data_IF_646880859790
#
_entry.id   IF_646880859790
#
_cell.length_a   1.000
_cell.length_b   1.000
_cell.length_c   1.000
_cell.angle_alpha   90.00
_cell.angle_beta   90.00
_cell.angle_gamma   90.00
#
_symmetry.space_group_name_H-M   'P 1'
#
loop_
_entity.id
_entity.type
_entity.pdbx_description
1 polymer ?
#
# COMPACT_ATOMS: atom_id res chain seq x y z
N UNK A 1 41.21 -16.06 53.15
CA UNK A 1 40.80 -15.12 53.28
C UNK A 1 40.30 -15.30 51.71
N UNK A 2 39.12 -15.13 51.29
CA UNK A 2 38.31 -15.43 49.91
C UNK A 2 38.05 -14.09 49.91
N UNK A 3 38.24 -13.33 48.58
CA UNK A 3 37.45 -12.23 47.97
C UNK A 3 36.95 -12.59 46.78
N UNK A 4 35.50 -12.33 47.14
CA UNK A 4 34.45 -13.15 45.62
C UNK A 4 34.37 -11.75 44.68
N UNK A 5 35.03 -12.09 43.65
CA UNK A 5 34.85 -11.04 42.44
C UNK A 5 33.27 -11.63 42.07
N UNK A 6 32.18 -10.58 42.23
CA UNK A 6 31.32 -10.51 41.65
C UNK A 6 31.78 -9.89 39.95
N UNK A 7 31.14 -10.34 39.34
CA UNK A 7 31.10 -9.91 37.66
C UNK A 7 29.95 -9.74 37.82
N UNK A 8 29.93 -7.96 37.08
CA UNK A 8 28.73 -7.56 36.52
C UNK A 8 28.04 -8.13 34.98
N UNK A 9 27.32 -8.83 35.17
CA UNK A 9 26.73 -9.02 33.57
C UNK A 9 25.30 -8.33 33.26
N UNK A 10 25.37 -7.20 33.04
CA UNK A 10 24.16 -6.87 32.28
C UNK A 10 23.97 -5.69 31.78
N UNK A 11 24.74 -5.73 30.74
CA UNK A 11 25.12 -4.27 29.62
C UNK A 11 24.84 -4.99 28.18
N UNK A 12 24.90 -6.00 27.69
CA UNK A 12 24.93 -6.44 26.81
C UNK A 12 24.02 -7.07 25.53
N UNK A 13 23.06 -7.08 26.56
CA UNK A 13 21.63 -7.02 26.17
C UNK A 13 20.54 -6.28 25.09
N UNK A 14 20.89 -5.06 25.25
CA UNK A 14 20.20 -4.51 24.56
C UNK A 14 20.85 -3.78 23.44
N UNK A 15 22.44 -3.65 23.97
CA UNK A 15 23.21 -3.25 22.26
C UNK A 15 23.04 -4.36 21.16
N UNK A 16 22.62 -5.69 21.67
CA UNK A 16 22.67 -6.71 20.69
C UNK A 16 21.45 -6.65 19.81
N UNK A 17 20.55 -6.27 20.86
CA UNK A 17 19.19 -5.92 20.28
C UNK A 17 19.21 -4.95 19.37
N UNK A 18 19.61 -3.64 19.83
CA UNK A 18 19.43 -2.25 18.71
C UNK A 18 20.62 -2.87 17.56
N UNK A 19 21.02 -3.88 17.41
CA UNK A 19 22.25 -3.90 16.30
C UNK A 19 21.57 -5.23 15.46
N UNK A 20 20.95 -6.24 16.01
CA UNK A 20 20.02 -6.89 15.04
C UNK A 20 19.42 -6.55 14.32
N UNK A 21 18.23 -5.44 15.12
CA UNK A 21 17.18 -4.76 14.74
C UNK A 21 17.94 -3.87 13.58
N UNK A 22 19.02 -3.05 13.67
CA UNK A 22 19.58 -1.98 13.28
C UNK A 22 20.07 -2.96 11.40
N UNK A 23 20.52 -4.26 11.61
CA UNK A 23 20.89 -4.98 10.61
C UNK A 23 19.64 -5.52 9.85
N UNK A 24 18.28 -5.63 10.53
CA UNK A 24 16.93 -6.44 9.75
C UNK A 24 16.45 -5.05 8.79
N UNK A 25 16.46 -3.78 9.91
CA UNK A 25 16.25 -2.56 9.39
C UNK A 25 17.09 -1.99 8.14
N UNK A 26 18.28 -2.61 8.02
CA UNK A 26 19.46 -2.25 6.71
C UNK A 26 19.12 -3.23 5.72
N UNK A 27 19.24 -4.02 6.25
CA UNK A 27 18.76 -5.85 5.14
C UNK A 27 17.10 -5.39 4.55
N UNK A 28 15.90 -4.49 5.48
CA UNK A 28 14.85 -4.27 4.28
C UNK A 28 15.23 -3.47 3.40
N UNK A 29 15.93 -2.14 3.55
CA UNK A 29 15.70 -0.89 2.99
C UNK A 29 16.90 -1.56 1.95
N UNK A 30 18.01 -2.60 1.52
CA UNK A 30 18.67 -2.68 0.83
C UNK A 30 17.89 -4.00 0.24
N UNK A 31 16.94 -4.75 0.67
CA UNK A 31 15.41 -5.43 -0.25
C UNK A 31 14.52 -4.73 -1.01
N UNK A 32 14.42 -3.76 -0.71
CA UNK A 32 13.39 -2.43 -1.42
C UNK A 32 14.42 -2.30 -2.43
N UNK A 33 15.72 -1.46 -2.17
CA UNK A 33 16.43 -1.13 -3.51
C UNK A 33 16.92 -2.05 -4.82
N UNK A 34 16.68 -3.11 -4.14
CA UNK A 34 17.27 -4.10 -5.14
C UNK A 34 16.01 -4.94 -5.81
N UNK A 35 14.42 -4.58 -5.31
CA UNK A 35 13.32 -4.75 -5.83
C UNK A 35 13.19 -3.44 -7.02
N UNK A 36 13.54 -2.45 -6.31
CA UNK A 36 13.35 -0.97 -7.45
C UNK A 36 14.18 -0.67 -8.96
N UNK A 37 15.46 -1.54 -9.19
CA UNK A 37 16.55 -1.84 -9.57
C UNK A 37 15.58 -1.89 -11.82
N UNK A 38 14.40 -2.40 -11.09
CA UNK A 38 13.83 -3.48 -12.60
C UNK A 38 13.36 -2.64 -13.82
N UNK A 39 12.10 -1.47 -13.02
CA UNK A 39 10.97 -0.69 -13.78
C UNK A 39 11.64 0.81 -13.47
N UNK A 40 12.33 1.90 -13.00
CA UNK A 40 12.55 2.78 -13.12
C UNK A 40 12.68 3.60 -14.50
N UNK A 41 11.33 3.84 -14.89
CA UNK A 41 11.37 4.93 -16.35
C UNK A 41 11.41 3.86 -17.65
N UNK A 42 11.44 2.70 -17.29
CA UNK A 42 10.86 1.96 -18.73
C UNK A 42 9.45 1.79 -19.21
N UNK A 43 8.97 2.56 -19.92
CA UNK A 43 7.25 2.39 -20.34
C UNK A 43 6.43 0.83 -20.42
N UNK A 44 5.55 0.16 -19.58
CA UNK A 44 5.72 -1.20 -20.06
C UNK A 44 5.37 -1.51 -21.38
N UNK A 45 5.50 -2.83 -21.91
CA UNK A 45 5.63 -2.98 -23.45
C UNK A 45 3.97 -2.86 -24.09
N UNK A 46 3.05 -3.24 -23.37
CA UNK A 46 1.96 -2.84 -23.43
C UNK A 46 1.09 -1.00 -22.82
N UNK A 47 1.87 0.37 -23.24
CA UNK A 47 1.34 1.35 -22.28
C UNK A 47 0.16 1.49 -22.61
N UNK A 48 -0.13 1.43 -24.48
CA UNK A 48 -0.87 1.90 -25.30
C UNK A 48 -2.22 1.54 -24.86
N UNK A 49 -2.08 0.43 -23.88
CA UNK A 49 -3.61 -0.60 -23.46
C UNK A 49 -4.13 0.33 -21.99
N UNK A 50 -3.28 0.35 -21.43
CA UNK A 50 -3.76 1.37 -20.30
C UNK A 50 -4.06 2.56 -20.15
N UNK A 51 -5.63 2.02 -19.46
CA UNK A 51 -6.74 3.65 -19.67
C UNK A 51 -6.67 3.94 -18.50
N UNK A 52 -6.52 3.44 -17.66
CA UNK A 52 -6.46 4.43 -16.09
C UNK A 52 -5.04 5.90 -16.47
N UNK A 53 -4.88 6.60 -15.25
CA UNK A 53 -3.97 7.76 -15.61
C UNK A 53 -2.50 6.83 -15.66
N UNK A 54 -1.52 7.45 -15.85
CA UNK A 54 -0.13 6.90 -16.03
C UNK A 54 0.59 6.75 -14.44
N UNK A 55 0.08 7.74 -13.64
CA UNK A 55 0.34 8.22 -12.18
C UNK A 55 0.03 7.19 -11.56
N UNK A 56 -1.43 6.52 -11.79
CA UNK A 56 -1.79 5.20 -10.90
C UNK A 56 -1.23 4.49 -11.10
N UNK A 57 -0.61 3.76 -12.02
CA UNK A 57 0.21 2.66 -12.26
C UNK A 57 2.10 2.86 -11.38
N UNK A 58 2.36 3.95 -12.10
CA UNK A 58 3.82 4.41 -11.52
C UNK A 58 3.52 4.22 -10.10
N UNK A 59 2.45 4.77 -9.26
CA UNK A 59 2.49 5.14 -8.27
C UNK A 59 2.44 3.84 -7.48
N UNK A 60 1.75 2.70 -8.00
CA UNK A 60 1.49 1.60 -7.49
C UNK A 60 2.65 0.46 -7.52
N UNK A 61 3.20 0.67 -8.61
CA UNK A 61 5.15 -0.22 -9.26
C UNK A 61 6.00 0.48 -8.13
N UNK A 62 6.39 1.68 -7.91
CA UNK A 62 7.08 2.24 -7.06
C UNK A 62 6.52 2.08 -5.17
N UNK A 63 5.42 1.43 -5.81
CA UNK A 63 4.96 1.70 -4.20
C UNK A 63 5.25 -0.40 -3.83
N UNK A 64 5.79 -0.65 -5.01
CA UNK A 64 5.71 -2.30 -4.79
C UNK A 64 4.61 -3.67 -4.53
N UNK A 65 2.86 -2.19 -4.73
CA UNK A 65 1.82 -3.10 -4.30
C UNK A 65 1.27 -3.67 -5.36
N UNK A 66 1.80 -3.12 -6.88
CA UNK A 66 1.68 -4.45 -8.05
C UNK A 66 3.31 -3.88 -9.10
N UNK A 67 3.33 -4.88 -9.62
CA UNK A 67 4.97 -5.44 -10.40
C UNK A 67 3.70 -5.15 -11.94
N UNK A 68 4.92 -5.09 -12.56
CA UNK A 68 4.93 -5.63 -14.01
C UNK A 68 4.98 -7.03 -14.23
N UNK A 69 5.33 -7.69 -15.38
CA UNK A 69 5.64 -8.98 -15.32
C UNK A 69 6.83 -8.86 -16.25
N UNK A 70 7.47 -10.44 -15.97
CA UNK A 70 9.20 -10.28 -16.91
C UNK A 70 9.26 -10.30 -18.09
N UNK A 71 8.23 -10.01 -18.66
CA UNK A 71 8.54 -9.63 -20.42
C UNK A 71 7.73 -8.20 -21.09
N UNK A 72 8.08 -7.70 -19.85
CA UNK A 72 8.08 -6.07 -19.29
C UNK A 72 6.70 -5.52 -19.54
N UNK A 73 5.51 -6.45 -19.79
CA UNK A 73 4.11 -5.82 -19.80
C UNK A 73 3.62 -5.60 -18.39
N UNK A 74 2.08 -4.64 -18.34
CA UNK A 74 1.42 -4.39 -17.51
C UNK A 74 0.09 -5.22 -17.08
N UNK A 75 -0.16 -5.54 -18.21
CA UNK A 75 -1.52 -6.44 -18.79
C UNK A 75 -2.79 -5.56 -18.22
N UNK A 76 -3.11 -4.88 -18.15
CA UNK A 76 -3.94 -3.80 -18.16
C UNK A 76 -5.42 -4.23 -18.22
N UNK A 77 -5.42 -5.14 -19.16
CA UNK A 77 -6.67 -6.11 -19.50
C UNK A 77 -7.20 -7.50 -18.83
N UNK A 78 -5.69 -8.31 -18.18
CA UNK A 78 -6.04 -9.55 -17.48
C UNK A 78 -6.59 -8.81 -16.15
N UNK A 79 -7.43 -9.79 -15.90
CA UNK A 79 -8.58 -10.25 -14.46
C UNK A 79 -7.36 -10.63 -13.82
N UNK A 80 -7.89 -9.74 -11.82
CA UNK A 80 -7.49 -10.24 -11.21
C UNK A 80 -8.00 -10.98 -10.01
N UNK A 81 -7.39 -12.29 -9.72
CA UNK A 81 -7.73 -13.39 -8.86
C UNK A 81 -7.63 -12.69 -7.28
N UNK A 82 -8.49 -13.94 -6.80
CA UNK A 82 -8.65 -13.01 -5.48
C UNK A 82 -7.63 -13.72 -4.47
N UNK A 83 -6.38 -14.76 -4.50
CA UNK A 83 -5.43 -14.53 -4.18
C UNK A 83 -4.38 -13.01 -4.84
N UNK A 84 -4.21 -12.87 -5.80
CA UNK A 84 -3.96 -11.61 -6.63
C UNK A 84 -4.25 -10.27 -5.66
N UNK A 85 -5.61 -9.82 -5.45
CA UNK A 85 -6.00 -9.39 -4.44
C UNK A 85 -5.34 -9.00 -2.96
N UNK A 86 -5.40 -9.91 -2.33
CA UNK A 86 -4.83 -10.58 -1.22
C UNK A 86 -3.53 -10.41 -0.92
N UNK A 87 -2.37 -10.34 -1.82
CA UNK A 87 -1.40 -9.91 -1.94
C UNK A 87 -1.48 -8.13 -1.97
N UNK A 88 -1.81 -7.36 -2.71
CA UNK A 88 -1.79 -6.36 -3.12
C UNK A 88 -2.14 -5.39 -1.96
N UNK A 89 -3.26 -5.65 -1.18
CA UNK A 89 -3.78 -5.76 0.09
C UNK A 89 -3.07 -5.65 1.04
N UNK A 90 -2.27 -6.84 1.33
CA UNK A 90 -1.04 -6.77 2.12
C UNK A 90 0.17 -6.07 2.10
N UNK A 91 0.38 -5.74 0.86
CA UNK A 91 1.31 -4.90 0.45
C UNK A 91 1.16 -3.40 1.38
N UNK A 92 0.14 -3.27 0.55
CA UNK A 92 -0.77 -1.95 0.72
C UNK A 92 -0.66 -2.10 2.56
N UNK A 93 -1.22 -2.73 3.67
CA UNK A 93 -1.21 -2.46 4.67
C UNK A 93 0.10 -2.87 5.69
N UNK A 94 1.23 -3.26 4.92
CA UNK A 94 2.53 -3.39 5.32
C UNK A 94 3.75 -3.17 4.85
N UNK A 95 3.77 -2.32 3.83
CA UNK A 95 4.70 -2.51 2.95
C UNK A 95 5.46 -3.41 2.87
N UNK A 96 5.25 -4.30 3.02
CA UNK A 96 6.02 -5.68 2.47
C UNK A 96 5.97 -6.69 1.71
N UNK A 97 6.81 -7.17 1.12
CA UNK A 97 6.21 -8.07 -0.28
C UNK A 97 6.05 -9.58 0.05
N UNK A 98 7.03 -9.74 1.54
CA UNK A 98 7.21 -11.45 2.33
C UNK A 98 5.90 -11.32 2.89
N UNK A 99 5.37 -12.71 2.86
CA UNK A 99 3.85 -12.82 3.66
C UNK A 99 4.01 -14.13 4.37
N UNK A 100 5.61 -14.36 4.17
CA UNK A 100 5.95 -15.90 4.77
C UNK A 100 5.64 -16.20 6.44
N UNK A 101 5.89 -15.15 7.19
CA UNK A 101 5.14 -15.31 8.54
C UNK A 101 4.76 -15.41 8.61
N UNK A 102 3.42 -15.67 7.86
CA UNK A 102 1.61 -16.09 8.02
C UNK A 102 1.17 -17.28 7.38
N UNK A 103 2.58 -18.40 6.62
CA UNK A 103 2.27 -19.48 5.83
C UNK A 103 1.55 -20.39 7.32
N UNK A 104 2.26 -20.33 8.20
CA UNK A 104 1.85 -21.51 9.21
C UNK A 104 0.49 -21.18 10.27
N UNK A 105 -0.63 -19.86 9.97
CA UNK A 105 -1.12 -19.50 10.50
C UNK A 105 -2.24 -20.53 10.63
N UNK A 106 -3.24 -20.30 11.55
CA UNK A 106 -4.62 -20.89 11.47
C UNK A 106 -5.45 -20.52 10.80
N UNK A 107 -5.96 -21.26 9.88
CA UNK A 107 -7.05 -21.09 8.78
C UNK A 107 -8.41 -21.91 8.65
N UNK A 108 -9.61 -21.23 8.36
CA UNK A 108 -10.92 -22.29 8.13
C UNK A 108 -10.63 -22.71 6.62
N UNK A 109 -10.29 -22.06 6.03
CA UNK A 109 -9.45 -22.59 4.30
C UNK A 109 -9.00 -23.92 3.45
N UNK A 110 -9.81 -24.30 3.10
CA UNK A 110 -8.63 -26.15 3.28
C UNK A 110 -7.99 -25.71 1.86
N UNK A 111 -8.47 -24.89 0.81
CA UNK A 111 -8.36 -25.20 -0.60
C UNK A 111 -6.76 -24.33 -1.18
N UNK A 112 -6.05 -23.80 0.30
CA UNK A 112 -5.08 -23.20 0.29
C UNK A 112 -3.49 -23.58 0.50
N UNK A 113 -3.76 -25.09 1.12
CA UNK A 113 -2.30 -25.27 2.19
C UNK A 113 -1.71 -24.85 1.45
N UNK A 114 -1.72 -25.55 -0.04
CA UNK A 114 -0.14 -25.00 -0.53
C UNK A 114 0.10 -24.37 -2.12
N UNK A 115 -1.05 -22.91 -1.49
CA UNK A 115 -1.07 -22.01 -2.59
C UNK A 115 -0.23 -20.99 -2.43
N UNK A 116 0.77 -20.27 -3.27
CA UNK A 116 1.50 -19.49 -3.21
C UNK A 116 0.59 -17.93 -2.21
N UNK A 117 -0.33 -18.06 -2.49
CA UNK A 117 -0.56 -16.90 -1.65
C UNK A 117 -1.37 -17.77 -0.21
N UNK A 118 -0.97 -18.74 0.37
CA UNK A 118 -1.18 -18.82 1.63
C UNK A 118 -1.14 -17.43 2.71
N UNK A 119 -0.10 -17.12 2.65
CA UNK A 119 0.32 -15.81 3.80
C UNK A 119 -0.43 -15.22 3.79
N UNK A 120 -0.09 -14.23 2.42
CA UNK A 120 -1.29 -13.36 2.48
C UNK A 120 -2.48 -13.58 2.58
N UNK A 121 -3.48 -14.59 2.36
CA UNK A 121 -4.82 -15.04 1.72
C UNK A 121 -4.80 -14.83 4.00
N UNK A 122 -4.02 -15.79 4.38
CA UNK A 122 -4.41 -15.92 6.01
C UNK A 122 -4.15 -14.48 6.69
N UNK A 123 -3.08 -13.43 6.37
CA UNK A 123 -3.49 -11.95 6.90
C UNK A 123 -4.33 -11.64 7.22
N UNK A 124 -4.66 -11.44 5.54
CA UNK A 124 -6.50 -10.89 5.11
C UNK A 124 -7.19 -11.32 5.92
N UNK A 125 -7.80 -12.69 5.79
CA UNK A 125 -8.46 -13.26 6.90
C UNK A 125 -8.53 -13.06 8.24
N UNK A 126 -7.25 -12.70 8.96
CA UNK A 126 -7.51 -12.58 9.83
C UNK A 126 -7.76 -10.90 10.69
N UNK A 127 -7.47 -10.94 9.70
CA UNK A 127 -8.20 -8.81 9.69
C UNK A 127 -9.59 -8.20 9.52
N UNK A 128 -10.60 -9.94 8.83
CA UNK A 128 -11.94 -9.83 8.32
C UNK A 128 -11.86 -9.12 6.92
N UNK A 129 -10.54 -8.52 6.30
CA UNK A 129 -10.41 -8.18 5.06
C UNK A 129 -10.74 -8.88 3.98
N UNK A 130 -10.66 -10.65 4.14
CA UNK A 130 -11.50 -11.36 2.92
C UNK A 130 -12.27 -12.05 3.56
N UNK A 131 -13.87 -12.70 2.65
CA UNK A 131 -14.55 -13.67 3.02
C UNK A 131 -14.11 -15.49 2.05
N UNK A 132 -14.57 -15.86 3.23
CA UNK A 132 -14.70 -17.27 1.66
C UNK A 132 -15.77 -17.35 1.29
N UNK A 133 -15.56 -18.12 -0.22
CA UNK A 133 -17.00 -18.24 -0.98
C UNK A 133 -17.69 -19.50 -0.05
N UNK A 134 -17.41 -19.91 0.73
CA UNK A 134 -17.84 -20.96 1.95
C UNK A 134 -16.85 -20.84 3.54
N UNK A 135 -17.61 -21.46 3.95
CA UNK A 135 -16.73 -21.34 5.60
C UNK A 135 -16.00 -21.94 5.05
N UNK A 136 -15.52 -22.90 4.47
CA UNK A 136 -14.16 -23.35 4.16
C UNK A 136 -13.38 -23.35 2.77
N UNK A 137 -14.00 -22.97 2.51
CA UNK A 137 -13.52 -22.27 0.45
C UNK A 137 -13.07 -20.97 0.36
N UNK A 138 -11.77 -20.82 -0.13
CA UNK A 138 -11.33 -19.33 -0.75
C UNK A 138 -11.55 -18.90 -1.99
N UNK A 139 -11.27 -20.06 -2.96
CA UNK A 139 -11.23 -20.08 -3.81
C UNK A 139 -10.06 -19.02 -4.57
N UNK A 140 -8.97 -19.39 -4.44
CA UNK A 140 -7.88 -18.15 -4.36
C UNK A 140 -7.64 -17.86 -5.98
N UNK A 141 -7.44 -18.89 -6.61
CA UNK A 141 -7.64 -19.00 -8.58
C UNK A 141 -8.57 -18.23 -8.76
N UNK A 142 -9.54 -17.96 -8.52
CA UNK A 142 -10.91 -17.56 -8.92
C UNK A 142 -11.05 -15.87 -9.20
N UNK A 143 -11.56 -15.63 -10.19
CA UNK A 143 -11.05 -14.20 -10.12
C UNK A 143 -12.09 -13.00 -9.50
N UNK A 144 -11.80 -12.23 -9.17
CA UNK A 144 -12.73 -11.27 -8.09
C UNK A 144 -13.28 -9.66 -8.52
N UNK A 145 -14.65 -9.47 -8.72
CA UNK A 145 -15.22 -8.65 -9.12
C UNK A 145 -14.70 -7.20 -9.04
N UNK A 146 -15.22 -5.92 -9.48
CA UNK A 146 -14.74 -4.44 -8.80
C UNK A 146 -15.69 -4.77 -7.47
N UNK A 147 -16.82 -5.17 -7.46
CA UNK A 147 -17.02 -4.67 -6.44
C UNK A 147 -17.24 -5.52 -4.78
N UNK A 148 -16.53 -7.15 -5.24
CA UNK A 148 -15.32 -7.56 -4.45
C UNK A 148 -14.29 -6.62 -3.54
N UNK A 149 -13.30 -6.40 -4.68
CA UNK A 149 -12.53 -5.53 -4.60
C UNK A 149 -12.38 -4.09 -3.58
N UNK A 150 -13.36 -3.53 -4.00
CA UNK A 150 -14.17 -2.22 -3.25
C UNK A 150 -14.28 -2.95 -1.53
N UNK A 151 -14.97 -3.81 -1.43
CA UNK A 151 -15.72 -4.91 -0.02
C UNK A 151 -14.53 -4.85 0.54
N UNK A 152 -13.22 -5.62 -0.12
CA UNK A 152 -12.03 -5.34 0.23
C UNK A 152 -11.53 -4.73 1.23
N UNK A 153 -11.16 -3.40 0.46
CA UNK A 153 -10.64 -2.07 0.32
C UNK A 153 -11.41 -1.45 1.54
N UNK A 154 -12.76 -1.03 1.53
CA UNK A 154 -13.32 -0.75 2.23
C UNK A 154 -13.23 -1.41 4.43
N UNK A 155 -13.33 -2.72 3.79
CA UNK A 155 -12.28 -3.14 5.28
C UNK A 155 -11.10 -2.53 5.36
N UNK A 156 -10.27 -2.54 4.54
CA UNK A 156 -8.96 -1.83 4.55
C UNK A 156 -8.66 -0.57 5.36
N UNK A 157 -9.92 0.40 5.20
CA UNK A 157 -9.79 1.66 5.30
C UNK A 157 -10.52 1.27 6.79
N UNK A 158 -11.29 -0.11 7.68
CA UNK A 158 -11.39 -0.26 9.00
C UNK A 158 -13.12 -0.29 9.28
N UNK A 159 -13.55 -0.58 7.84
CA UNK A 159 -15.04 -0.54 8.03
C UNK A 159 -15.60 -2.08 8.59
N UNK A 160 -15.99 -2.51 9.62
CA UNK A 160 -16.58 -3.56 10.34
C UNK A 160 -17.71 -4.56 8.75
N UNK A 161 -17.62 -5.21 8.47
CA UNK A 161 -18.10 -5.85 7.21
C UNK A 161 -19.72 -6.10 7.83
N UNK A 162 -20.05 -6.74 9.36
CA UNK A 162 -21.33 -6.27 9.79
C UNK A 162 -21.98 -5.32 9.84
N UNK A 163 -21.30 -4.27 10.71
CA UNK A 163 -21.56 -3.16 10.75
C UNK A 163 -21.94 -2.40 10.29
N UNK A 164 -21.23 -2.23 8.97
CA UNK A 164 -21.42 -1.96 7.75
C UNK A 164 -22.61 -2.48 6.46
N UNK A 165 -23.02 -3.28 6.50
CA UNK A 165 -24.12 -4.15 5.82
C UNK A 165 -23.25 -4.48 4.84
N UNK A 166 -21.78 -5.09 4.63
CA UNK A 166 -21.78 -5.43 3.46
C UNK A 166 -21.45 -6.99 3.47
N UNK A 167 -22.32 -7.36 4.41
CA UNK A 167 -22.64 -8.72 4.32
C UNK A 167 -24.59 -8.95 3.70
N UNK A 168 -24.69 -10.42 3.57
CA UNK A 168 -25.92 -10.65 3.65
C UNK A 168 -26.63 -10.29 2.31
N UNK A 169 -28.28 -10.30 1.55
CA UNK A 169 -28.73 -10.17 0.36
C UNK A 169 -28.17 -8.78 -0.17
N UNK A 170 -27.99 -7.28 0.81
CA UNK A 170 -27.58 -6.72 0.18
C UNK A 170 -26.29 -5.85 -0.30
N UNK A 171 -25.32 -6.90 0.24
CA UNK A 171 -23.86 -6.54 0.47
C UNK A 171 -23.30 -5.77 -0.60
N UNK A 172 -23.81 -6.16 -2.13
CA UNK A 172 -23.34 -5.67 -2.86
C UNK A 172 -23.67 -3.94 -3.46
N UNK A 173 -24.85 -3.67 -3.62
CA UNK A 173 -25.56 -2.44 -3.30
C UNK A 173 -25.08 -1.64 -2.23
N UNK A 174 -24.55 -1.90 -1.09
CA UNK A 174 -24.13 -1.25 0.18
C UNK A 174 -22.57 -1.00 0.11
N UNK A 175 -21.88 -1.90 -0.72
CA UNK A 175 -20.57 -1.84 -0.70
C UNK A 175 -20.56 -0.65 -1.95
N UNK A 176 -21.30 -0.87 -2.72
CA UNK A 176 -21.04 0.23 -3.95
C UNK A 176 -21.39 1.47 -3.72
N UNK A 177 -22.67 1.73 -2.38
CA UNK A 177 -22.63 3.12 -2.06
C UNK A 177 -21.26 3.72 -1.10
N UNK A 178 -21.31 2.71 -0.09
CA UNK A 178 -20.28 2.93 0.53
C UNK A 178 -18.27 3.41 0.12
N UNK A 179 -18.12 2.66 -1.30
CA UNK A 179 -17.18 2.99 -2.20
C UNK A 179 -17.26 4.23 -2.51
N UNK A 180 -18.46 4.26 -3.27
CA UNK A 180 -18.58 5.73 -4.27
C UNK A 180 -18.29 6.76 -2.76
N UNK A 181 -19.03 6.57 -1.79
CA UNK A 181 -18.87 7.99 -0.72
C UNK A 181 -17.13 8.33 -0.28
N UNK A 182 -16.87 7.15 -0.54
CA UNK A 182 -15.47 7.55 -0.23
C UNK A 182 -14.19 7.52 -1.27
N UNK A 183 -14.80 7.61 -2.31
CA UNK A 183 -14.40 8.12 -3.19
C UNK A 183 -13.35 7.04 -4.08
N UNK A 184 -13.40 5.53 -3.75
CA UNK A 184 -12.85 4.37 -4.39
C UNK A 184 -13.46 4.42 -5.59
N UNK A 185 -14.65 4.80 -6.32
CA UNK A 185 -15.15 4.16 -7.34
C UNK A 185 -14.47 5.33 -8.53
N UNK A 186 -13.62 6.58 -8.44
CA UNK A 186 -12.98 7.61 -8.64
C UNK A 186 -12.30 6.83 -9.70
N UNK A 187 -12.92 7.28 -11.37
CA UNK A 187 -12.15 6.35 -12.73
C UNK A 187 -12.53 5.12 -12.97
N UNK A 188 -13.01 4.19 -12.19
CA UNK A 188 -13.06 3.18 -12.14
C UNK A 188 -14.34 2.60 -13.28
N UNK A 189 -13.92 2.88 -14.69
CA UNK A 189 -14.63 2.49 -16.15
C UNK A 189 -14.64 1.00 -16.19
N UNK A 190 -15.27 0.13 -15.29
CA UNK A 190 -15.29 -1.21 -15.43
C UNK A 190 -16.82 -1.73 -15.02
N UNK A 191 -17.02 -2.76 -15.40
CA UNK A 191 -18.32 -3.75 -14.60
C UNK A 191 -17.87 -4.15 -13.60
N UNK A 192 -19.05 -3.73 -12.16
CA UNK A 192 -18.89 -3.93 -11.22
C UNK A 192 -19.14 -5.32 -10.48
N UNK A 193 -19.58 -6.06 -11.60
CA UNK A 193 -20.26 -7.06 -11.43
C UNK A 193 -19.51 -8.75 -12.29
N UNK A 194 -18.41 -7.85 -12.77
CA UNK A 194 -17.39 -8.97 -13.84
C UNK A 194 -16.45 -8.89 -13.64
N UNK A 195 -15.39 -9.95 -13.57
CA UNK A 195 -13.92 -10.31 -13.00
C UNK A 195 -13.11 -8.79 -13.80
N UNK A 196 -12.76 -8.04 -12.33
CA UNK A 196 -12.12 -7.09 -12.54
C UNK A 196 -10.80 -6.71 -13.47
N UNK A 197 -10.62 -6.51 -14.40
CA UNK A 197 -9.51 -6.12 -15.09
C UNK A 197 -8.27 -5.10 -14.18
N UNK A 198 -7.38 -5.50 -14.12
CA UNK A 198 -6.28 -5.60 -13.42
C UNK A 198 -5.95 -3.67 -13.11
N UNK A 199 -5.91 -3.08 -14.21
CA UNK A 199 -5.62 -1.75 -14.09
C UNK A 199 -6.43 -1.08 -13.81
N UNK A 200 -8.09 -1.38 -13.34
CA UNK A 200 -8.98 -1.30 -12.74
C UNK A 200 -8.89 -1.27 -11.18
N UNK A 201 -8.48 -2.72 -10.82
CA UNK A 201 -7.83 -3.14 -9.54
C UNK A 201 -7.17 -2.29 -8.89
N UNK A 202 -6.08 -1.68 -9.57
CA UNK A 202 -4.85 -0.70 -9.53
C UNK A 202 -5.90 0.53 -9.16
N UNK A 203 -6.96 0.84 -9.97
CA UNK A 203 -6.87 1.86 -9.76
C UNK A 203 -7.64 2.48 -8.19
N UNK A 204 -8.67 1.43 -8.00
CA UNK A 204 -9.48 1.18 -6.44
C UNK A 204 -8.39 1.33 -5.84
N UNK A 205 -7.39 0.90 -6.17
CA UNK A 205 -6.39 0.76 -4.85
C UNK A 205 -5.15 1.84 -4.83
N UNK A 206 -5.26 2.50 -5.74
CA UNK A 206 -4.46 3.96 -5.77
C UNK A 206 -5.90 4.89 -4.71
N UNK A 207 -6.85 4.85 -5.53
CA UNK A 207 -7.81 5.79 -4.71
C UNK A 207 -7.76 5.10 -3.16
N UNK A 208 -7.98 4.38 -2.77
CA UNK A 208 -7.68 3.87 -1.07
C UNK A 208 -6.74 4.28 -0.71
N UNK A 209 -5.58 5.11 -1.20
CA UNK A 209 -4.27 5.24 -1.01
C UNK A 209 -4.42 6.66 0.07
N UNK A 210 -5.08 7.65 -0.85
CA UNK A 210 -5.34 8.93 -0.36
C UNK A 210 -7.04 8.99 0.79
N UNK A 211 -7.38 7.69 0.71
CA UNK A 211 -8.72 7.92 1.55
C UNK A 211 -8.35 7.81 3.39
N UNK A 212 -9.38 8.81 4.03
CA UNK A 212 -9.43 8.16 5.44
C UNK A 212 -9.55 7.04 5.96
N UNK A 213 -8.95 6.41 7.06
CA UNK A 213 -9.40 5.27 7.78
C UNK A 213 -10.33 5.83 9.04
N UNK A 214 -11.00 4.68 8.96
CA UNK A 214 -12.26 4.72 10.21
C UNK A 214 -12.15 4.08 10.93
N UNK A 215 -12.97 4.15 12.02
CA UNK A 215 -13.27 3.63 13.15
C UNK A 215 -14.61 3.57 13.90
N UNK A 216 -14.86 2.35 14.20
CA UNK A 216 -16.44 2.48 14.81
C UNK A 216 -16.33 2.90 16.33
N UNK A 217 -17.08 3.75 16.66
CA UNK A 217 -17.32 4.35 17.81
C UNK A 217 -18.76 5.68 18.11
N UNK A 218 -19.12 5.00 19.17
CA UNK A 218 -20.43 6.21 19.63
C UNK A 218 -21.74 5.16 18.79
N UNK A 219 -21.74 4.13 18.27
CA UNK A 219 -22.60 4.13 16.80
C UNK A 219 -22.60 4.75 15.40
N UNK A 220 -21.32 5.01 15.51
CA UNK A 220 -20.65 5.69 13.89
C UNK A 220 -19.53 5.20 13.82
N UNK A 221 -19.20 5.78 12.24
CA UNK A 221 -18.30 5.59 11.95
C UNK A 221 -17.20 6.90 11.80
N UNK A 222 -16.02 6.87 12.15
CA UNK A 222 -15.12 8.52 12.78
C UNK A 222 -14.02 7.70 12.10
N UNK A 223 -13.45 8.59 11.50
CA UNK A 223 -11.49 8.88 11.15
C UNK A 223 -11.01 9.94 12.73
N UNK A 224 -11.23 9.89 13.65
CA UNK A 224 -10.78 10.91 15.01
C UNK A 224 -10.33 9.50 15.60
N UNK A 225 -9.85 9.30 16.19
CA UNK A 225 -9.16 8.18 16.98
C UNK A 225 -8.56 8.85 18.12
N UNK A 226 -8.73 8.04 19.12
CA UNK A 226 -8.14 8.89 20.73
C UNK A 226 -6.27 8.27 20.67
N UNK A 227 -5.74 8.30 19.80
CA UNK A 227 -4.58 7.82 19.55
C UNK A 227 -3.69 8.53 18.64
N UNK A 228 -3.95 9.72 18.35
CA UNK A 228 -3.40 10.89 17.40
C UNK A 228 -3.57 9.99 15.71
N UNK A 229 -4.29 9.14 15.57
CA UNK A 229 -3.89 8.98 14.28
C UNK A 229 -5.56 9.52 13.65
N UNK A 230 -5.74 10.68 13.84
CA UNK A 230 -7.02 11.30 13.41
C UNK A 230 -6.70 11.50 11.79
N UNK A 231 -7.61 11.54 11.24
CA UNK A 231 -7.69 11.40 9.74
C UNK A 231 -6.64 11.15 8.82
N UNK A 232 -5.90 10.32 9.33
CA UNK A 232 -5.16 9.00 8.36
C UNK A 232 -5.46 9.03 7.57
N UNK A 233 -4.62 8.85 6.39
CA UNK A 233 -5.29 7.71 5.24
C UNK A 233 -4.16 6.44 5.42
N UNK A 234 -5.08 5.70 4.50
CA UNK A 234 -4.44 4.06 4.33
C UNK A 234 -2.73 4.53 4.00
N UNK A 235 -2.22 5.15 3.28
CA UNK A 235 -0.82 5.89 3.20
C UNK A 235 -0.21 5.87 3.85
N UNK A 236 -0.40 7.10 4.49
CA UNK A 236 -0.01 7.59 5.75
C UNK A 236 0.13 6.66 7.24
N UNK A 237 -1.16 5.56 7.19
CA UNK A 237 -1.40 5.20 8.24
C UNK A 237 -0.32 3.64 8.41
N UNK A 238 -0.14 3.04 7.05
CA UNK A 238 0.34 1.25 6.70
C UNK A 238 1.55 1.40 6.00
N UNK A 239 1.77 2.98 5.05
CA UNK A 239 2.84 3.27 4.60
C UNK A 239 3.60 4.12 4.66
N UNK A 240 3.34 4.56 6.12
CA UNK A 240 4.09 5.90 6.20
C UNK A 240 4.31 6.86 5.13
N UNK A 241 3.39 6.87 4.61
CA UNK A 241 3.42 7.95 2.98
C UNK A 241 3.19 9.19 3.52
N UNK A 242 4.26 10.14 3.02
CA UNK A 242 3.43 11.66 3.57
C UNK A 242 3.40 12.64 2.22
N UNK A 243 2.49 13.55 2.59
CA UNK A 243 1.41 13.96 1.19
C UNK A 243 2.24 15.43 1.49
N UNK A 244 2.52 15.92 0.45
CA UNK A 244 2.76 17.64 0.30
C UNK A 244 2.51 18.16 -0.64
N UNK A 245 1.91 19.14 -0.74
CA UNK A 245 1.67 19.76 -2.52
C UNK A 245 2.64 21.38 -2.30
N UNK A 246 3.45 21.45 -2.69
CA UNK A 246 3.80 22.43 -3.37
C UNK A 246 4.40 23.20 -4.72
N UNK A 247 4.50 24.68 -5.30
CA UNK A 247 4.99 24.89 -6.30
C UNK A 247 6.42 23.96 -6.45
N UNK A 248 7.06 23.02 -7.85
CA UNK A 248 8.12 22.61 -8.15
C UNK A 248 8.82 24.08 -8.71
N UNK A 249 10.03 24.18 -7.53
CA UNK A 249 11.27 25.17 -8.22
C UNK A 249 12.21 24.69 -9.11
N UNK A 250 12.72 23.48 -8.54
CA UNK A 250 13.73 22.86 -9.59
C UNK A 250 13.20 21.66 -9.99
N UNK A 251 14.55 20.99 -10.85
CA UNK A 251 14.12 19.91 -11.32
C UNK A 251 16.04 19.84 -12.39
N UNK A 252 16.67 19.04 -11.10
CA UNK A 252 17.86 18.72 -11.71
C UNK A 252 18.66 17.43 -11.90
N UNK A 253 19.22 16.95 -12.92
CA UNK A 253 19.48 15.35 -13.08
C UNK A 253 21.13 15.26 -11.82
N UNK A 254 20.52 14.39 -11.62
CA UNK A 254 21.62 14.40 -10.53
C UNK A 254 22.90 13.21 -10.87
N UNK A 255 23.90 13.84 -10.99
CA UNK A 255 25.53 14.08 -11.43
C UNK A 255 25.60 11.84 -11.25
N UNK A 256 26.04 11.77 -12.79
CA UNK A 256 26.57 10.19 -12.57
C UNK A 256 25.54 9.33 -12.42
N UNK A 257 24.18 9.68 -12.47
CA UNK A 257 23.32 8.97 -12.34
C UNK A 257 22.11 9.33 -13.20
N UNK A 258 20.97 7.96 -13.21
CA UNK A 258 20.13 7.97 -13.89
C UNK A 258 18.65 8.66 -13.40
N UNK A 259 18.87 10.08 -12.59
CA UNK A 259 18.29 9.87 -11.21
C UNK A 259 18.09 11.60 -11.11
N UNK A 260 16.03 12.21 -10.95
CA UNK A 260 16.61 13.60 -10.81
C UNK A 260 16.58 13.86 -9.55
N UNK A 261 16.84 15.09 -8.92
CA UNK A 261 16.69 15.68 -7.24
C UNK A 261 15.52 16.50 -8.02
N UNK A 262 14.17 16.72 -7.41
CA UNK A 262 13.08 17.34 -7.07
C UNK A 262 13.15 18.40 -5.85
N UNK A 263 13.48 19.94 -6.43
CA UNK A 263 13.41 20.80 -5.20
C UNK A 263 12.04 21.38 -5.04
N UNK A 264 11.37 21.76 -4.07
CA UNK A 264 10.01 22.16 -3.80
C UNK A 264 10.33 23.67 -3.11
N UNK A 265 9.18 25.03 -3.85
CA UNK A 265 9.44 26.25 -3.46
C UNK A 265 8.98 26.14 -2.00
N UNK A 266 10.03 26.33 -0.97
CA UNK A 266 10.04 26.22 0.52
C UNK A 266 8.44 27.71 0.85
N UNK A 267 8.20 28.73 0.40
CA UNK A 267 7.13 29.13 0.65
C UNK A 267 5.99 28.85 0.29
N UNK A 268 5.72 27.51 -0.39
CA UNK A 268 4.37 26.81 -0.52
C UNK A 268 4.55 25.86 0.23
N UNK A 269 5.15 25.56 0.56
CA UNK A 269 5.40 23.87 1.36
C UNK A 269 4.59 23.93 2.56
N UNK A 270 3.88 23.38 2.84
CA UNK A 270 3.02 22.94 4.61
C UNK A 270 4.10 22.68 5.41
N UNK A 271 5.07 23.31 6.17
CA UNK A 271 6.25 22.86 7.18
C UNK A 271 5.12 21.44 7.71
N UNK A 272 3.86 21.78 8.38
CA UNK A 272 3.82 20.96 9.61
C UNK A 272 3.09 19.42 8.95
N UNK A 273 2.97 19.29 7.52
CA UNK A 273 2.39 17.97 6.87
C UNK A 273 3.65 17.32 6.31
N UNK A 274 4.43 18.05 5.72
CA UNK A 274 6.19 16.95 5.10
C UNK A 274 7.40 17.43 6.16
N UNK A 275 7.34 16.38 6.75
CA UNK A 275 8.55 16.66 8.03
C UNK A 275 9.29 15.30 7.76
N UNK A 276 10.59 15.21 7.78
CA UNK A 276 11.95 13.87 8.40
C UNK A 276 11.16 13.32 9.48
N UNK A 277 11.91 12.29 9.95
CA UNK A 277 11.95 11.92 10.79
C UNK A 277 11.71 12.65 12.47
N UNK A 278 12.94 13.48 12.41
CA UNK A 278 13.33 14.78 13.17
C UNK A 278 12.16 16.12 13.20
N UNK A 279 11.19 16.00 12.46
CA UNK A 279 10.18 17.35 12.34
C UNK A 279 10.82 18.09 11.60
N UNK A 280 11.71 17.80 10.31
CA UNK A 280 12.35 18.88 9.68
C UNK A 280 11.87 19.19 8.57
N UNK A 281 11.17 19.89 8.23
CA UNK A 281 10.55 20.43 6.46
C UNK A 281 11.08 19.82 5.43
N UNK A 282 10.77 18.95 4.62
CA UNK A 282 10.91 18.64 3.30
C UNK A 282 10.94 18.83 2.20
N UNK A 283 11.54 19.50 1.67
CA UNK A 283 12.05 20.68 0.45
C UNK A 283 12.62 19.67 -1.01
N UNK A 284 13.83 18.93 -0.49
CA UNK A 284 14.32 18.19 -1.63
C UNK A 284 14.16 16.80 -1.83
N UNK A 285 13.67 16.51 -2.90
CA UNK A 285 13.72 14.39 -3.07
C UNK A 285 14.82 14.18 -4.10
N UNK A 286 14.92 13.03 -3.68
CA UNK A 286 16.79 12.72 -4.66
C UNK A 286 16.40 11.35 -5.00
N UNK A 287 16.56 10.82 -5.78
CA UNK A 287 16.73 9.68 -6.39
C UNK A 287 15.64 9.50 -7.11
N UNK A 288 14.61 10.27 -7.80
CA UNK A 288 13.79 10.60 -8.77
C UNK A 288 13.82 10.15 -9.94
N UNK A 289 13.21 8.89 -10.39
CA UNK A 289 13.02 8.58 -11.52
C UNK A 289 12.90 8.79 -12.74
N UNK A 290 11.94 9.88 -13.19
CA UNK A 290 10.93 10.58 -13.95
C UNK A 290 11.53 12.04 -14.06
N UNK A 291 12.02 12.55 -15.40
CA UNK A 291 12.36 13.69 -15.33
C UNK A 291 10.70 14.56 -15.44
N UNK A 292 10.48 15.67 -14.31
CA UNK A 292 9.20 16.53 -13.92
C UNK A 292 9.73 17.69 -14.53
N UNK A 293 10.70 18.29 -15.71
CA UNK A 293 11.24 19.20 -16.02
C UNK A 293 10.16 20.49 -16.42
N UNK A 294 9.33 19.94 -17.05
CA UNK A 294 7.69 20.46 -17.92
C UNK A 294 6.31 20.49 -16.89
N UNK A 295 7.25 20.95 -15.62
CA UNK A 295 6.06 20.63 -13.92
C UNK A 295 6.57 21.84 -13.48
N UNK A 296 7.96 22.25 -13.87
CA UNK A 296 8.58 23.47 -13.43
C UNK A 296 7.60 24.38 -13.19
N UNK A 297 7.58 25.28 -11.86
CA UNK A 297 6.77 26.45 -11.41
C UNK A 297 5.24 26.16 -11.84
N UNK A 298 4.82 24.68 -11.38
CA UNK A 298 3.36 24.32 -11.19
C UNK A 298 3.41 23.61 -9.93
N UNK A 299 2.01 23.90 -9.30
CA UNK A 299 1.26 23.22 -8.11
C UNK A 299 1.75 21.78 -8.24
N UNK A 300 2.43 21.00 -7.73
CA UNK A 300 2.89 19.45 -7.72
C UNK A 300 2.31 18.79 -6.35
N UNK A 301 1.77 17.73 -6.75
CA UNK A 301 1.51 16.82 -5.20
C UNK A 301 2.70 15.99 -4.93
N UNK A 302 3.41 15.66 -3.92
CA UNK A 302 4.61 14.60 -3.79
C UNK A 302 4.27 13.81 -2.83
N UNK A 303 4.36 12.69 -3.01
CA UNK A 303 4.15 11.10 -2.35
C UNK A 303 5.06 11.02 -1.95
#
# INVERSE_FOLDING_TARGET
KSQRFFRNCGFNREIDYFACNLKKILALVLAFACAFTMFAGAAFTDQADIKVDAEVVDTLVSLGVINGYTDGSFKPNDTVTRAEMAKMIYVLRTGNSDASAYNDDKTSFTDIGSHWARGYIKYCQSLGIIAGQSATTFAPDQTVTAQEAAKMLLVTLGYDAQKAGLVGINWASKTNALADENGLLEDVNTSFTSACPRQYAAQLIYNAIDTPTVVWRDDAYTNVTLLGDDNKTVGEKFMNLKKTTAVLEDVSKTSGKETFELTLDKSTVDENKTTDDKGKALYNFTDVKKDYSDLKYQMVTVL
#
